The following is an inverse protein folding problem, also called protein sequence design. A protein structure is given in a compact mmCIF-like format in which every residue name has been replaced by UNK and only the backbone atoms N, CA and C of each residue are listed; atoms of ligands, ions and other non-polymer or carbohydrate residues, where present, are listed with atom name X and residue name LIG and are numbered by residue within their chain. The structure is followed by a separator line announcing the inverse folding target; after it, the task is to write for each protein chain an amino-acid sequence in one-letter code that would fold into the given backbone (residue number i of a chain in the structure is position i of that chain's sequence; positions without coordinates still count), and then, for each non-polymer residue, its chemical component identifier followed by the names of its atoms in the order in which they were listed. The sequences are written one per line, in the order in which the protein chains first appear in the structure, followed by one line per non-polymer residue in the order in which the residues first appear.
data_IF_646170877384
#
_entry.id   IF_646170877384
#
_cell.length_a   1.000
_cell.length_b   1.000
_cell.length_c   1.000
_cell.angle_alpha   90.00
_cell.angle_beta   90.00
_cell.angle_gamma   90.00
#
_symmetry.space_group_name_H-M   'P 1'
#
loop_
_entity.id
_entity.type
_entity.pdbx_description
1 polymer ?
#
# COMPACT_ATOMS: atom_id res chain seq x y z
N UNK A 1 -49.53 -25.40 -3.94
CA UNK A 1 -50.41 -25.06 -5.00
C UNK A 1 -51.80 -25.07 -4.67
N UNK A 2 -51.89 -23.43 -4.67
CA UNK A 2 -53.43 -22.94 -5.30
C UNK A 2 -52.90 -21.95 -6.50
N UNK A 3 -54.00 -22.15 -7.21
CA UNK A 3 -53.81 -21.46 -9.01
C UNK A 3 -54.19 -20.21 -9.17
N UNK A 4 -53.59 -19.83 -10.19
CA UNK A 4 -54.23 -18.90 -11.31
C UNK A 4 -55.41 -17.43 -10.71
N UNK A 5 -54.18 -16.58 -11.54
CA UNK A 5 -55.52 -15.51 -11.95
C UNK A 5 -56.40 -15.36 -12.79
N UNK A 6 -56.89 -14.24 -13.23
CA UNK A 6 -57.05 -12.60 -13.07
C UNK A 6 -58.84 -12.06 -13.37
N UNK A 7 -58.66 -10.64 -13.34
CA UNK A 7 -59.40 -9.62 -14.05
C UNK A 7 -59.98 -8.66 -13.36
N UNK A 8 -59.70 -7.72 -13.15
CA UNK A 8 -60.39 -5.97 -13.58
C UNK A 8 -61.24 -5.58 -12.83
N UNK A 9 -61.17 -3.95 -12.74
CA UNK A 9 -60.66 -3.39 -14.30
C UNK A 9 -61.37 -1.70 -13.42
N UNK A 10 -60.25 -0.62 -14.20
CA UNK A 10 -61.17 0.42 -14.31
C UNK A 10 -61.04 1.65 -13.28
N UNK A 11 -59.90 2.97 -13.24
CA UNK A 11 -60.24 4.15 -13.81
C UNK A 11 -59.18 4.51 -14.21
N UNK A 12 -59.49 5.20 -15.49
CA UNK A 12 -58.90 6.20 -16.10
C UNK A 12 -58.38 7.63 -15.38
N UNK A 13 -56.61 8.00 -15.19
CA UNK A 13 -56.70 9.36 -14.73
C UNK A 13 -55.78 9.33 -15.80
N UNK A 14 -56.02 10.39 -17.56
CA UNK A 14 -55.14 11.07 -17.84
C UNK A 14 -54.56 12.20 -17.54
N UNK A 15 -53.26 12.41 -17.64
CA UNK A 15 -53.01 13.60 -17.04
C UNK A 15 -51.72 13.93 -18.09
N UNK A 16 -52.03 15.24 -19.00
CA UNK A 16 -51.10 15.89 -19.67
C UNK A 16 -49.58 15.50 -19.88
N UNK A 17 -49.27 15.23 -21.23
CA UNK A 17 -48.56 15.35 -22.19
C UNK A 17 -47.92 17.12 -21.87
N UNK A 18 -46.82 17.07 -21.35
CA UNK A 18 -45.92 18.19 -21.77
C UNK A 18 -44.58 17.66 -22.52
N UNK A 19 -44.49 17.63 -23.90
CA UNK A 19 -42.94 17.54 -24.34
C UNK A 19 -42.64 19.06 -23.68
N UNK A 20 -41.15 17.80 -22.74
CA UNK A 20 -40.07 18.37 -23.65
C UNK A 20 -38.71 17.72 -23.98
N UNK A 21 -38.24 17.44 -25.31
CA UNK A 21 -37.49 16.98 -25.78
C UNK A 21 -36.51 17.68 -25.43
N UNK A 22 -35.67 17.55 -23.82
CA UNK A 22 -34.39 17.69 -23.41
C UNK A 22 -33.01 17.27 -23.82
N UNK A 23 -32.76 18.16 -25.42
CA UNK A 23 -31.82 17.70 -26.19
C UNK A 23 -30.28 17.76 -25.59
N UNK A 24 -29.67 16.41 -25.60
CA UNK A 24 -28.83 15.83 -25.28
C UNK A 24 -27.93 17.35 -25.54
N UNK A 25 -26.72 17.79 -24.48
CA UNK A 25 -25.84 18.83 -24.69
C UNK A 25 -25.33 18.31 -26.10
N UNK A 26 -24.92 19.45 -26.67
CA UNK A 26 -23.99 18.99 -28.40
C UNK A 26 -22.54 18.89 -27.69
N UNK A 27 -22.04 17.86 -27.99
CA UNK A 27 -20.61 18.32 -27.19
C UNK A 27 -19.80 19.48 -28.26
N UNK A 28 -19.22 19.96 -27.86
CA UNK A 28 -17.95 20.89 -28.16
C UNK A 28 -17.01 20.99 -26.92
N UNK A 29 -15.42 20.99 -27.97
CA UNK A 29 -14.05 21.05 -26.44
C UNK A 29 -13.85 20.03 -25.75
N UNK A 30 -13.20 19.01 -26.71
CA UNK A 30 -12.08 18.11 -26.49
C UNK A 30 -11.15 19.14 -26.09
N UNK A 31 -10.55 19.69 -24.87
CA UNK A 31 -9.51 20.39 -24.74
C UNK A 31 -8.12 20.03 -25.25
N UNK A 32 -7.60 20.46 -25.95
CA UNK A 32 -6.09 19.57 -26.62
C UNK A 32 -5.21 19.12 -25.41
N UNK A 33 -5.40 17.85 -25.23
CA UNK A 33 -4.19 17.36 -23.98
C UNK A 33 -3.03 17.63 -24.33
N UNK A 34 -1.94 18.98 -23.72
CA UNK A 34 -0.73 19.52 -24.07
C UNK A 34 0.23 18.34 -23.98
N UNK A 35 0.94 18.10 -25.08
CA UNK A 35 1.49 17.45 -25.26
C UNK A 35 2.73 17.16 -24.17
N UNK A 36 3.01 15.89 -24.07
CA UNK A 36 3.91 15.17 -22.93
C UNK A 36 5.41 16.46 -23.02
N UNK A 37 5.67 16.97 -23.99
CA UNK A 37 7.10 17.68 -24.04
C UNK A 37 7.26 19.15 -23.29
N UNK A 38 5.57 19.40 -23.32
CA UNK A 38 5.66 20.51 -22.91
C UNK A 38 5.40 20.93 -21.38
N UNK A 39 4.89 20.10 -20.69
CA UNK A 39 4.75 19.73 -19.30
C UNK A 39 6.41 19.61 -18.84
N UNK A 40 7.08 18.81 -19.71
CA UNK A 40 8.52 18.58 -19.01
C UNK A 40 9.59 19.51 -19.39
N UNK A 41 9.37 20.31 -19.59
CA UNK A 41 10.36 22.07 -19.52
C UNK A 41 10.11 22.92 -18.43
N UNK A 42 8.98 22.62 -17.39
CA UNK A 42 8.44 23.42 -16.11
C UNK A 42 8.88 22.91 -15.30
N UNK A 43 8.17 21.06 -14.93
CA UNK A 43 8.91 20.75 -13.77
C UNK A 43 9.76 20.27 -13.19
N UNK A 44 11.24 20.23 -14.71
CA UNK A 44 12.38 20.49 -13.71
C UNK A 44 13.26 21.04 -12.63
N UNK A 45 12.67 22.79 -13.06
CA UNK A 45 13.15 23.82 -12.36
C UNK A 45 12.31 23.67 -10.83
N UNK A 46 11.36 23.29 -11.02
CA UNK A 46 10.20 23.13 -9.85
C UNK A 46 10.35 22.02 -8.93
N UNK A 47 11.11 21.25 -8.66
CA UNK A 47 11.15 19.69 -8.57
C UNK A 47 12.66 19.75 -7.78
N UNK A 48 13.21 20.39 -7.90
CA UNK A 48 14.80 19.89 -7.59
C UNK A 48 15.36 21.09 -6.18
N UNK A 49 14.16 22.09 -6.33
CA UNK A 49 14.46 23.01 -5.37
C UNK A 49 13.94 23.03 -3.65
N UNK A 50 12.74 22.22 -3.45
CA UNK A 50 12.46 21.48 -1.88
C UNK A 50 12.57 20.17 -2.25
N UNK A 51 13.96 20.17 -1.44
CA UNK A 51 14.23 19.14 -0.48
C UNK A 51 13.50 19.67 0.73
N UNK A 52 12.42 19.44 0.57
CA UNK A 52 11.40 20.02 1.59
C UNK A 52 11.65 19.06 2.86
N UNK A 53 12.75 19.10 3.69
CA UNK A 53 13.09 18.21 4.89
C UNK A 53 11.90 17.90 5.56
N UNK A 54 11.31 16.55 5.14
CA UNK A 54 10.41 15.75 5.67
C UNK A 54 10.69 15.74 6.93
N UNK A 55 10.45 15.82 7.98
CA UNK A 55 11.00 15.84 9.24
C UNK A 55 9.79 14.73 9.34
N UNK A 56 10.48 13.45 9.01
CA UNK A 56 9.48 12.23 9.60
C UNK A 56 8.94 12.30 11.28
N UNK A 57 7.67 12.51 11.38
CA UNK A 57 7.55 12.50 12.52
C UNK A 57 8.08 11.27 13.54
N UNK A 58 8.63 11.54 14.29
CA UNK A 58 9.50 10.69 15.38
C UNK A 58 8.43 9.47 15.48
N UNK A 59 8.35 8.18 15.51
CA UNK A 59 8.00 7.14 15.73
C UNK A 59 6.74 7.20 17.36
N UNK A 60 5.53 7.17 17.00
CA UNK A 60 4.91 7.04 18.39
C UNK A 60 5.99 5.86 19.56
N UNK A 61 5.42 5.92 20.51
CA UNK A 61 6.36 5.36 21.87
C UNK A 61 6.22 3.49 21.63
N UNK A 62 4.62 3.64 21.44
CA UNK A 62 3.93 2.33 20.98
C UNK A 62 4.67 1.37 19.95
N UNK A 63 4.94 2.25 18.74
CA UNK A 63 5.84 1.72 17.61
C UNK A 63 7.21 1.14 17.59
N UNK A 64 7.62 2.18 18.34
CA UNK A 64 9.42 2.15 19.15
C UNK A 64 9.49 0.83 19.01
N UNK A 65 8.14 0.65 20.46
CA UNK A 65 8.16 -0.74 21.32
C UNK A 65 7.78 -2.24 20.26
N UNK A 66 7.27 -1.97 19.51
CA UNK A 66 6.89 -3.18 18.45
C UNK A 66 8.15 -2.98 17.66
N UNK A 67 8.95 -2.51 17.07
CA UNK A 67 10.35 -2.56 16.66
C UNK A 67 11.34 -3.03 17.28
N UNK A 68 11.25 -2.22 18.26
CA UNK A 68 12.46 -3.14 19.53
C UNK A 68 12.45 -5.01 19.38
N UNK A 69 11.43 -5.08 19.71
CA UNK A 69 10.27 -6.65 19.93
C UNK A 69 10.99 -7.18 18.84
N UNK A 70 10.35 -6.89 17.55
CA UNK A 70 11.16 -7.50 16.53
C UNK A 70 12.87 -7.64 16.38
N UNK A 71 13.24 -6.92 16.42
CA UNK A 71 14.96 -6.69 16.74
C UNK A 71 15.60 -7.71 18.12
N UNK A 72 14.62 -7.38 18.70
CA UNK A 72 14.70 -8.65 20.24
C UNK A 72 14.55 -10.22 19.27
N UNK A 73 13.81 -10.79 18.98
CA UNK A 73 12.92 -11.37 18.50
C UNK A 73 13.86 -12.08 17.56
N UNK A 74 14.36 -11.17 16.40
CA UNK A 74 15.12 -11.81 15.40
C UNK A 74 16.59 -12.37 15.97
N UNK A 75 17.36 -11.42 17.16
CA UNK A 75 18.04 -11.68 17.60
C UNK A 75 18.33 -13.43 18.57
N UNK A 76 17.30 -13.17 19.03
CA UNK A 76 16.92 -14.56 19.67
C UNK A 76 17.04 -15.72 18.72
N UNK A 77 16.35 -15.94 17.50
CA UNK A 77 16.66 -16.73 16.77
C UNK A 77 18.07 -16.91 15.86
N UNK A 78 18.59 -15.68 15.99
CA UNK A 78 20.09 -16.06 15.00
C UNK A 78 21.22 -16.29 16.27
N UNK A 79 20.61 -16.67 17.58
CA UNK A 79 21.78 -17.02 18.47
C UNK A 79 21.25 -18.25 18.81
N UNK A 80 21.69 -19.51 17.49
CA UNK A 80 21.87 -20.60 17.72
C UNK A 80 23.37 -21.40 16.99
N UNK A 81 23.62 -22.59 17.64
CA UNK A 81 24.65 -22.88 17.00
C UNK A 81 24.56 -23.45 15.52
N UNK A 82 25.76 -23.63 14.60
CA UNK A 82 25.70 -24.34 13.55
C UNK A 82 24.90 -25.53 13.57
N UNK A 83 24.47 -25.74 12.19
CA UNK A 83 24.07 -27.23 12.20
C UNK A 83 24.75 -27.95 11.22
N UNK A 84 25.17 -29.57 12.18
CA UNK A 84 25.55 -30.35 11.82
C UNK A 84 26.23 -30.84 9.95
N UNK A 85 25.36 -30.45 9.62
CA UNK A 85 25.04 -31.26 8.24
C UNK A 85 25.54 -30.16 7.18
N UNK A 86 25.91 -28.91 8.26
CA UNK A 86 26.71 -27.67 7.23
C UNK A 86 28.38 -27.82 7.25
N UNK A 87 28.44 -28.06 8.73
CA UNK A 87 29.74 -28.67 8.95
C UNK A 87 30.44 -29.76 8.37
N UNK A 88 29.43 -30.55 7.87
CA UNK A 88 29.85 -31.80 6.64
C UNK A 88 29.93 -31.63 5.28
N UNK A 89 29.44 -30.06 4.47
CA UNK A 89 29.71 -30.01 3.70
C UNK A 89 31.12 -29.83 2.56
N UNK A 90 31.33 -30.42 1.95
CA UNK A 90 33.03 -30.15 1.34
C UNK A 90 33.34 -28.51 1.05
N UNK A 91 34.32 -28.16 0.81
CA UNK A 91 34.81 -26.55 0.79
C UNK A 91 34.09 -25.57 1.64
N UNK A 92 33.82 -26.15 3.13
CA UNK A 92 33.02 -25.23 4.33
C UNK A 92 34.64 -24.74 5.33
N UNK A 93 34.41 -23.91 4.95
CA UNK A 93 35.56 -22.86 6.13
C UNK A 93 34.97 -22.86 7.76
N UNK A 94 33.55 -22.95 7.53
CA UNK A 94 32.93 -22.62 8.36
C UNK A 94 32.55 -23.54 9.82
N UNK A 95 33.18 -23.12 10.67
CA UNK A 95 33.33 -24.45 11.83
C UNK A 95 32.90 -24.23 12.83
N UNK A 96 32.44 -22.59 13.55
CA UNK A 96 31.38 -22.42 14.56
C UNK A 96 31.14 -20.62 13.96
N UNK A 97 29.66 -20.56 15.06
CA UNK A 97 29.09 -19.46 14.67
C UNK A 97 29.78 -18.10 15.15
N UNK A 98 30.74 -17.56 14.26
CA UNK A 98 31.10 -16.09 15.21
C UNK A 98 30.68 -14.78 15.73
N UNK A 99 29.43 -15.24 15.24
CA UNK A 99 28.68 -14.14 15.78
C UNK A 99 27.52 -14.49 16.63
N UNK A 100 27.97 -15.71 17.20
CA UNK A 100 27.21 -16.16 18.59
C UNK A 100 27.13 -15.13 19.84
N UNK A 101 26.26 -14.85 20.18
CA UNK A 101 25.80 -13.78 21.60
C UNK A 101 25.99 -14.41 22.62
N UNK A 102 26.83 -14.26 24.21
CA UNK A 102 26.41 -14.30 25.09
C UNK A 102 25.88 -12.74 25.79
N UNK A 103 24.16 -13.05 26.70
CA UNK A 103 23.98 -11.55 27.12
C UNK A 103 24.99 -11.06 28.04
N UNK A 104 25.65 -11.66 28.78
CA UNK A 104 26.20 -11.22 29.84
C UNK A 104 27.78 -10.39 29.52
N UNK A 105 27.97 -10.40 28.31
CA UNK A 105 29.41 -10.41 27.74
C UNK A 105 28.88 -9.27 26.79
N UNK A 106 27.98 -9.20 25.58
CA UNK A 106 28.20 -8.59 25.01
C UNK A 106 26.31 -7.28 24.91
N UNK A 107 26.01 -6.22 24.96
CA UNK A 107 24.76 -6.11 24.87
C UNK A 107 24.06 -5.02 23.81
N UNK A 108 23.29 -5.46 23.64
CA UNK A 108 22.36 -4.93 22.56
C UNK A 108 21.65 -3.52 22.29
N UNK A 109 23.16 -2.85 21.90
CA UNK A 109 22.88 -1.33 21.83
C UNK A 109 21.31 -0.76 20.60
N UNK A 110 20.19 -0.22 21.11
CA UNK A 110 19.40 0.23 20.57
C UNK A 110 18.69 1.58 20.95
#
# INVERSE_FOLDING_TARGET
MPLARPLGSSLLQTVTTSTQTELFPPWPWVEPRPSPSLVRRSCRCWCCETHAFVVVAPPSPHARRRQIKKKLAKKMRQNRPIPHWICMRTDNTIRYNTKCRHWRRTKLGF
#
